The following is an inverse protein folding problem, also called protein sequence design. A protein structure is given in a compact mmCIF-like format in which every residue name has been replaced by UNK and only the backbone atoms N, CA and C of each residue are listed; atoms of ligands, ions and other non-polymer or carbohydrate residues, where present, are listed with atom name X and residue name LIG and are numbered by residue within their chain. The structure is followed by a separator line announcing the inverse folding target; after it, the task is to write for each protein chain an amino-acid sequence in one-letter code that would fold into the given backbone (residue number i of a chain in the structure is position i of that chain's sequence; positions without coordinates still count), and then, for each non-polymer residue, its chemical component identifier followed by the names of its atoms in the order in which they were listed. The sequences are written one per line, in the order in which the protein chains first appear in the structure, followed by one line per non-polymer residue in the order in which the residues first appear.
data_IF_420198517870
#
_entry.id   IF_420198517870
#
_cell.length_a   1.000
_cell.length_b   1.000
_cell.length_c   1.000
_cell.angle_alpha   90.00
_cell.angle_beta   90.00
_cell.angle_gamma   90.00
#
_symmetry.space_group_name_H-M   'P 1'
#
loop_
_entity.id
_entity.type
_entity.pdbx_description
1 polymer ?
#
# COMPACT_ATOMS: atom_id res chain seq x y z
N UNK A 1 -13.01 4.79 10.41
CA UNK A 1 -13.14 3.82 9.51
C UNK A 1 -11.61 2.88 9.83
N UNK A 2 -11.06 3.30 10.58
CA UNK A 2 -9.60 2.14 10.70
C UNK A 2 -9.62 1.34 11.73
N UNK A 3 -9.98 1.68 13.27
CA UNK A 3 -10.54 0.58 13.94
C UNK A 3 -11.04 -0.38 13.78
N UNK A 4 -12.12 -0.19 13.11
CA UNK A 4 -12.97 -1.44 12.57
C UNK A 4 -12.42 -2.44 12.26
N UNK A 5 -11.66 -1.84 10.94
CA UNK A 5 -10.59 -2.87 10.10
C UNK A 5 -9.62 -4.06 10.69
N UNK A 6 -8.96 -2.55 11.81
CA UNK A 6 -8.25 -3.79 12.93
C UNK A 6 -8.11 -4.75 13.68
N UNK A 7 -9.64 -4.54 14.05
CA UNK A 7 -9.99 -5.91 15.24
C UNK A 7 -10.76 -6.49 14.41
N UNK A 8 -10.86 -6.56 13.61
CA UNK A 8 -11.63 -7.64 12.44
C UNK A 8 -10.77 -8.23 11.77
N UNK A 9 -9.36 -7.33 11.45
CA UNK A 9 -8.20 -8.10 10.82
C UNK A 9 -7.57 -9.33 11.99
N UNK A 10 -7.45 -8.35 13.21
CA UNK A 10 -7.04 -9.45 14.94
C UNK A 10 -7.98 -10.70 14.86
N UNK A 11 -9.66 -9.84 15.07
CA UNK A 11 -10.16 -11.62 15.01
C UNK A 11 -10.19 -12.55 14.33
N UNK A 12 -9.81 -12.13 13.14
CA UNK A 12 -9.92 -13.06 11.95
C UNK A 12 -8.86 -13.57 12.34
N UNK A 13 -7.35 -13.38 12.22
CA UNK A 13 -6.10 -13.85 12.60
C UNK A 13 -5.84 -15.18 13.86
N UNK A 14 -7.00 -14.74 14.62
CA UNK A 14 -6.82 -15.33 16.24
C UNK A 14 -7.56 -16.24 16.08
N UNK A 15 -8.70 -16.70 15.05
CA UNK A 15 -9.15 -17.73 14.70
C UNK A 15 -8.68 -19.38 14.60
N UNK A 16 -8.91 -20.12 15.29
CA UNK A 16 -8.24 -21.90 14.89
C UNK A 16 -8.75 -22.29 13.03
N UNK A 17 -9.50 -21.27 12.44
CA UNK A 17 -9.64 -21.64 11.25
C UNK A 17 -9.14 -20.48 10.61
N UNK A 18 -8.25 -19.88 10.83
CA UNK A 18 -7.16 -18.92 10.29
C UNK A 18 -6.34 -19.95 9.29
N UNK A 19 -6.35 -19.70 8.12
CA UNK A 19 -5.25 -19.83 6.70
C UNK A 19 -4.33 -18.94 6.70
N UNK A 20 -2.93 -19.09 6.45
CA UNK A 20 -1.99 -18.67 5.95
C UNK A 20 -2.33 -17.98 4.50
N UNK A 21 -2.42 -16.38 4.42
CA UNK A 21 -2.88 -15.84 3.51
C UNK A 21 -1.72 -16.34 2.07
N UNK A 22 -1.87 -17.61 1.31
CA UNK A 22 -0.69 -17.36 0.20
C UNK A 22 -0.38 -16.23 -0.75
N UNK A 23 -1.18 -15.80 -0.92
CA UNK A 23 -1.47 -14.19 -1.32
C UNK A 23 -0.43 -13.07 -0.95
N UNK A 24 -0.30 -13.02 0.41
CA UNK A 24 0.41 -12.06 0.73
C UNK A 24 1.75 -11.64 0.05
N UNK A 25 2.37 -10.33 1.07
CA UNK A 25 3.54 -9.46 0.18
C UNK A 25 4.50 -10.59 0.57
N UNK A 26 5.50 -10.90 -0.47
CA UNK A 26 6.59 -11.70 -0.83
C UNK A 26 7.71 -10.94 -0.69
N UNK A 27 8.58 -10.66 -0.34
CA UNK A 27 10.14 -9.97 -0.99
C UNK A 27 10.71 -10.45 -2.05
N UNK A 28 10.81 -9.68 -2.73
CA UNK A 28 11.53 -9.91 -4.29
C UNK A 28 12.40 -10.98 -4.32
N UNK A 29 12.51 -11.86 -5.81
CA UNK A 29 14.00 -12.48 -5.87
C UNK A 29 14.86 -12.30 -5.58
N UNK A 30 16.14 -12.61 -5.82
CA UNK A 30 17.31 -11.94 -5.75
C UNK A 30 17.62 -11.81 -7.16
N UNK A 31 18.31 -9.97 -7.20
CA UNK A 31 18.16 -9.39 -8.46
C UNK A 31 17.13 -8.41 -8.81
N UNK A 32 16.13 -8.51 -7.91
CA UNK A 32 15.20 -7.93 -8.37
C UNK A 32 15.17 -6.89 -6.86
N UNK A 33 14.04 -5.97 -7.22
CA UNK A 33 13.37 -4.55 -6.55
C UNK A 33 12.16 -4.88 -6.59
N UNK A 34 11.62 -4.26 -5.34
CA UNK A 34 10.32 -4.57 -5.11
C UNK A 34 9.42 -2.81 -5.11
N UNK A 35 8.54 -2.39 -5.93
CA UNK A 35 8.45 -1.04 -5.65
C UNK A 35 6.60 -1.18 -4.84
N UNK A 36 6.58 -0.66 -3.77
CA UNK A 36 5.00 -0.46 -3.14
C UNK A 36 4.79 0.64 -3.14
N UNK A 37 3.74 1.03 -3.96
CA UNK A 37 2.81 2.43 -3.76
C UNK A 37 1.74 2.34 -3.82
N UNK A 38 1.11 3.30 -2.73
CA UNK A 38 -0.11 4.15 -1.97
C UNK A 38 -0.34 5.25 -2.47
N UNK A 39 -1.52 5.80 -2.63
CA UNK A 39 -2.23 6.91 -3.21
C UNK A 39 -3.20 7.19 -2.24
N UNK A 40 -2.84 8.74 -1.82
CA UNK A 40 -4.48 9.10 -1.04
C UNK A 40 -5.49 10.46 -1.59
N UNK A 41 -6.33 10.65 -1.65
CA UNK A 41 -7.37 11.44 -2.20
C UNK A 41 -8.15 12.43 -1.16
N UNK A 42 -8.06 13.57 -1.36
CA UNK A 42 -8.64 14.68 -0.85
C UNK A 42 -9.65 15.22 -1.73
N UNK A 43 -10.89 14.59 -0.96
CA UNK A 43 -12.32 15.11 -1.79
C UNK A 43 -12.42 17.28 -1.73
N UNK A 44 -11.94 17.37 -0.24
CA UNK A 44 -12.37 18.79 -0.45
C UNK A 44 -11.47 19.71 -1.23
N UNK A 45 -10.19 19.45 -1.41
CA UNK A 45 -9.23 20.11 -2.27
C UNK A 45 -8.86 19.33 -3.89
N UNK A 46 -9.60 18.33 -3.70
CA UNK A 46 -9.66 17.81 -5.44
C UNK A 46 -8.14 17.31 -5.83
N UNK A 47 -7.52 17.31 -4.59
CA UNK A 47 -5.94 16.88 -4.42
C UNK A 47 -5.59 15.39 -4.67
N UNK A 48 -4.35 14.63 -4.90
CA UNK A 48 -3.81 13.63 -4.89
C UNK A 48 -2.69 13.52 -4.25
N UNK A 49 -2.21 12.71 -2.94
CA UNK A 49 -0.81 12.48 -3.16
C UNK A 49 -0.29 11.07 -3.15
N UNK A 50 0.74 10.78 -3.24
CA UNK A 50 0.99 9.51 -3.52
C UNK A 50 2.32 9.22 -2.50
N UNK A 51 2.78 7.78 -2.22
CA UNK A 51 4.08 7.40 -1.53
C UNK A 51 4.64 6.07 -2.40
N UNK A 52 5.45 6.30 -2.53
CA UNK A 52 6.12 4.86 -3.01
C UNK A 52 7.35 4.52 -3.04
N UNK A 53 7.94 3.15 -2.45
CA UNK A 53 8.48 2.39 -1.67
C UNK A 53 9.37 1.32 -2.30
N UNK A 54 10.73 1.88 -2.43
CA UNK A 54 11.99 0.70 -3.30
C UNK A 54 12.53 0.08 -2.15
N UNK A 55 12.22 -1.92 -1.98
CA UNK A 55 13.14 -2.88 -1.34
C UNK A 55 13.46 -3.30 -1.91
N UNK A 56 14.91 -4.19 -1.73
CA UNK A 56 15.90 -5.04 -1.99
C UNK A 56 15.22 -6.36 -1.78
N UNK A 57 15.70 -7.66 -2.75
CA UNK A 57 15.43 -9.10 -2.09
C UNK A 57 15.48 -9.25 -0.59
N UNK A 58 15.97 -9.13 0.41
CA UNK A 58 15.88 -9.09 1.43
C UNK A 58 14.79 -8.48 2.35
N UNK A 59 13.99 -7.57 1.65
CA UNK A 59 12.69 -7.07 1.99
C UNK A 59 13.45 -5.96 2.55
N UNK A 60 14.31 -5.04 2.81
CA UNK A 60 15.08 -4.03 2.98
C UNK A 60 14.55 -3.17 2.42
N UNK A 61 14.49 -1.78 3.41
CA UNK A 61 14.27 -0.43 2.84
C UNK A 61 15.63 0.00 1.18
N UNK A 62 15.26 0.62 0.35
CA UNK A 62 16.49 0.98 -0.48
C UNK A 62 16.10 2.06 -0.70
N UNK A 63 14.68 3.09 -0.57
CA UNK A 63 14.54 4.34 -0.87
C UNK A 63 13.03 4.62 -1.22
N UNK A 64 13.07 5.80 -0.92
CA UNK A 64 11.28 6.40 -0.70
C UNK A 64 11.53 7.94 -1.71
N UNK A 65 9.75 7.89 -2.18
CA UNK A 65 9.64 9.30 -2.53
C UNK A 65 8.09 9.58 -1.90
N UNK A 66 7.51 11.10 -2.09
CA UNK A 66 6.20 11.32 -2.08
C UNK A 66 6.32 12.49 -2.94
N UNK A 67 5.22 12.89 -3.48
CA UNK A 67 4.42 13.81 -3.93
C UNK A 67 3.08 14.01 -3.70
N UNK A 68 2.59 15.30 -4.41
CA UNK A 68 1.69 15.60 -4.56
C UNK A 68 0.79 16.24 -6.08
N UNK A 69 0.10 15.05 -6.44
CA UNK A 69 -1.03 15.79 -7.41
C UNK A 69 -2.16 16.72 -7.71
N UNK A 70 -2.20 17.96 -7.90
CA UNK A 70 -2.52 19.01 -7.65
C UNK A 70 -4.40 18.75 -8.12
N UNK A 71 -4.59 17.92 -9.02
CA UNK A 71 -5.70 17.95 -9.39
C UNK A 71 -5.85 16.14 -10.00
N UNK A 72 -6.96 15.24 -9.28
CA UNK A 72 -7.08 14.26 -9.41
C UNK A 72 -8.88 13.99 -9.14
N UNK A 73 -9.12 13.02 -9.76
CA UNK A 73 -10.65 12.90 -9.95
C UNK A 73 -11.41 12.61 -8.81
N UNK A 74 -10.97 11.15 -8.43
CA UNK A 74 -11.25 10.69 -7.20
C UNK A 74 -9.96 9.74 -6.52
N UNK A 75 -10.01 8.86 -5.76
CA UNK A 75 -9.08 8.09 -5.34
C UNK A 75 -8.93 6.93 -6.30
N UNK A 76 -9.43 6.43 -7.08
CA UNK A 76 -9.35 5.50 -7.95
C UNK A 76 -8.46 5.64 -9.06
N UNK A 77 -8.35 6.97 -9.60
CA UNK A 77 -7.78 7.58 -10.31
C UNK A 77 -5.73 8.11 -9.66
N UNK A 78 -6.34 8.63 -8.65
CA UNK A 78 -5.39 8.68 -7.81
C UNK A 78 -4.30 7.40 -7.30
N UNK A 79 -4.88 6.03 -7.12
CA UNK A 79 -4.22 5.26 -7.15
C UNK A 79 -3.88 4.30 -8.72
N UNK A 80 -4.07 4.71 -9.76
CA UNK A 80 -3.95 4.22 -10.78
C UNK A 80 -2.68 5.31 -11.72
N UNK A 81 -2.47 6.46 -11.10
CA UNK A 81 -1.43 7.21 -11.97
C UNK A 81 -0.25 6.68 -11.33
N UNK A 82 -0.20 5.90 -10.23
CA UNK A 82 1.13 6.56 -9.48
C UNK A 82 1.49 4.52 -9.27
N UNK A 83 0.99 3.87 -10.47
CA UNK A 83 1.45 2.82 -10.12
C UNK A 83 2.24 2.47 -11.54
#
# INVERSE_FOLDING_TARGET
MSVRGLVANYTISYSPKAHVRSDAWLKPKYGYVKLNVDAGFDNDTLAATFGAVIRDHRGKFIAATNEKIDICFDSFTAEAIVV
#
